data_IF_455382406315
#
_entry.id   IF_455382406315
#
_cell.length_a   1.000
_cell.length_b   1.000
_cell.length_c   1.000
_cell.angle_alpha   90.00
_cell.angle_beta   90.00
_cell.angle_gamma   90.00
#
_symmetry.space_group_name_H-M   'P 1'
#
loop_
_entity.id
_entity.type
_entity.pdbx_description
1 polymer ?
#
# COMPACT_ATOMS: atom_id res chain seq x y z
N UNK A 1 36.20 -58.87 -41.78
CA UNK A 1 35.69 -57.59 -42.54
C UNK A 1 34.07 -57.00 -41.66
N UNK A 2 33.99 -56.51 -41.05
CA UNK A 2 33.13 -55.44 -40.72
C UNK A 2 33.05 -53.95 -39.64
N UNK A 3 33.68 -52.95 -39.86
CA UNK A 3 33.50 -51.54 -39.06
C UNK A 3 31.83 -51.39 -38.68
N UNK A 4 31.33 -50.37 -37.29
CA UNK A 4 30.58 -49.89 -37.64
C UNK A 4 29.92 -49.51 -36.69
N UNK A 5 29.43 -48.70 -35.53
CA UNK A 5 29.48 -47.31 -35.57
C UNK A 5 28.90 -47.39 -34.05
N UNK A 6 30.08 -46.46 -33.30
CA UNK A 6 29.16 -45.63 -31.92
C UNK A 6 28.77 -44.92 -32.04
N UNK A 7 27.48 -44.77 -31.59
CA UNK A 7 26.34 -43.74 -31.48
C UNK A 7 26.49 -43.25 -30.11
N UNK A 8 26.99 -42.40 -29.43
CA UNK A 8 27.17 -41.60 -28.62
C UNK A 8 25.65 -40.65 -28.75
N UNK A 9 24.58 -40.80 -27.69
CA UNK A 9 23.23 -40.21 -27.66
C UNK A 9 23.84 -38.72 -26.44
N UNK A 10 23.70 -37.93 -27.48
CA UNK A 10 23.84 -36.62 -27.07
C UNK A 10 22.38 -36.10 -25.98
N UNK A 11 22.33 -36.66 -24.97
CA UNK A 11 21.01 -35.47 -24.10
C UNK A 11 21.20 -34.12 -24.08
N UNK A 12 20.55 -33.20 -24.83
CA UNK A 12 19.97 -32.19 -25.10
C UNK A 12 19.43 -31.74 -23.57
N UNK A 13 20.34 -31.26 -22.60
CA UNK A 13 19.62 -30.42 -21.04
C UNK A 13 18.58 -29.17 -21.96
N UNK A 14 17.20 -29.38 -21.89
CA UNK A 14 16.02 -28.53 -21.79
C UNK A 14 15.87 -27.95 -20.94
N UNK A 15 16.85 -26.85 -20.57
CA UNK A 15 16.61 -26.01 -19.74
C UNK A 15 15.55 -24.79 -20.09
N UNK A 16 14.51 -25.33 -18.92
CA UNK A 16 13.06 -24.36 -19.17
C UNK A 16 13.31 -23.10 -18.77
N UNK A 17 13.92 -22.29 -19.37
CA UNK A 17 13.98 -21.18 -18.31
C UNK A 17 12.55 -20.12 -18.69
N UNK A 18 12.13 -20.17 -17.40
CA UNK A 18 10.92 -19.82 -16.60
C UNK A 18 10.82 -17.87 -17.51
N UNK A 19 10.35 -17.80 -18.10
CA UNK A 19 10.43 -16.65 -19.03
C UNK A 19 9.57 -15.53 -17.53
N UNK A 20 10.89 -14.69 -17.33
CA UNK A 20 10.15 -13.67 -16.15
C UNK A 20 9.49 -12.69 -16.95
N UNK A 21 7.98 -12.67 -17.15
CA UNK A 21 7.09 -11.77 -17.72
C UNK A 21 7.36 -10.99 -17.04
N UNK A 22 7.98 -9.61 -17.37
CA UNK A 22 7.96 -8.46 -16.84
C UNK A 22 6.45 -7.51 -16.98
N UNK A 23 5.66 -7.68 -16.88
CA UNK A 23 4.31 -7.48 -16.91
C UNK A 23 3.50 -7.69 -16.41
N UNK A 24 3.40 -8.16 -15.01
CA UNK A 24 2.08 -8.17 -13.92
C UNK A 24 2.71 -7.25 -12.81
N UNK A 25 1.73 -5.99 -12.80
CA UNK A 25 2.01 -5.30 -11.08
C UNK A 25 1.30 -6.13 -10.30
N UNK A 26 1.92 -5.91 -9.28
CA UNK A 26 1.17 -6.45 -7.97
C UNK A 26 -0.27 -6.71 -7.83
N UNK A 27 -0.99 -7.50 -7.68
CA UNK A 27 -2.40 -7.10 -7.54
C UNK A 27 -2.95 -6.77 -6.43
N UNK A 28 -4.09 -5.67 -7.30
CA UNK A 28 -4.61 -4.62 -6.04
C UNK A 28 -5.12 -5.88 -5.23
N UNK A 29 -5.04 -5.64 -3.75
CA UNK A 29 -5.75 -6.15 -2.04
C UNK A 29 -7.18 -6.50 -2.78
N UNK A 30 -7.42 -7.66 -2.37
CA UNK A 30 -9.11 -8.11 -2.40
C UNK A 30 -9.62 -7.90 -1.03
N UNK A 31 -9.06 -7.85 0.16
CA UNK A 31 -9.75 -7.70 1.19
C UNK A 31 -9.33 -5.85 1.35
N UNK A 32 -10.38 -5.36 1.84
CA UNK A 32 -10.76 -4.10 2.10
C UNK A 32 -9.22 -3.94 3.60
N UNK A 33 -9.15 -5.20 4.44
CA UNK A 33 -8.16 -4.97 5.65
C UNK A 33 -6.79 -4.69 4.75
N UNK A 34 -6.35 -5.87 3.45
CA UNK A 34 -5.24 -5.98 3.34
C UNK A 34 -5.04 -4.60 2.52
N UNK A 35 -5.66 -4.29 2.18
CA UNK A 35 -5.54 -2.63 1.67
C UNK A 35 -4.56 -1.75 2.84
N UNK A 36 -5.06 -1.40 3.58
CA UNK A 36 -4.69 -0.64 4.91
C UNK A 36 -3.72 -1.01 5.38
N UNK A 37 -3.60 -2.84 5.86
CA UNK A 37 -1.83 -3.19 6.38
C UNK A 37 -0.77 -3.12 5.06
N UNK A 38 -1.62 -3.86 3.93
CA UNK A 38 -0.27 -3.65 3.03
C UNK A 38 0.48 -2.04 2.63
N UNK A 39 -0.78 -0.95 2.73
CA UNK A 39 0.01 0.06 2.48
C UNK A 39 0.40 0.91 3.88
N UNK A 40 0.44 0.18 5.03
CA UNK A 40 1.20 0.86 6.14
C UNK A 40 2.80 0.07 5.79
N UNK A 41 2.54 -1.40 5.93
CA UNK A 41 3.61 -1.89 5.40
C UNK A 41 4.79 -1.73 4.41
N UNK A 42 4.20 -1.15 3.19
CA UNK A 42 4.84 -0.10 2.30
C UNK A 42 5.58 1.31 2.91
N UNK A 43 5.13 1.78 3.23
CA UNK A 43 5.37 3.06 4.47
C UNK A 43 6.50 2.72 5.24
N UNK A 44 6.38 1.79 6.35
CA UNK A 44 7.03 1.44 7.24
C UNK A 44 8.33 1.00 6.19
N UNK A 45 8.16 0.37 4.89
CA UNK A 45 9.17 -0.15 4.03
C UNK A 45 9.79 0.82 3.36
N UNK A 46 9.83 2.39 3.27
CA UNK A 46 9.96 2.91 2.42
C UNK A 46 9.91 2.89 0.91
N UNK A 47 8.99 1.71 0.80
CA UNK A 47 8.70 1.23 -0.84
C UNK A 47 7.44 2.14 -1.63
N UNK A 48 8.10 3.58 -1.90
CA UNK A 48 7.25 4.28 -2.44
C UNK A 48 6.70 3.70 -4.13
N UNK A 49 7.22 2.98 -4.45
CA UNK A 49 6.61 1.96 -5.44
C UNK A 49 5.61 1.01 -4.78
N UNK A 50 5.53 0.05 -4.92
CA UNK A 50 4.59 -0.55 -3.57
C UNK A 50 3.23 0.39 -2.62
N UNK A 51 3.52 1.76 -2.48
CA UNK A 51 2.88 2.67 -2.16
C UNK A 51 1.91 3.17 -3.00
N UNK A 52 2.21 3.44 -4.14
CA UNK A 52 1.99 3.74 -5.35
C UNK A 52 0.69 2.56 -6.23
N UNK A 53 1.09 1.21 -5.78
CA UNK A 53 0.62 0.68 -6.23
C UNK A 53 -1.16 0.24 -5.34
N UNK A 54 -1.09 1.10 -4.17
CA UNK A 54 -1.86 0.75 -3.51
C UNK A 54 -2.85 1.93 -2.81
N UNK A 55 -2.12 2.76 -3.20
CA UNK A 55 -3.00 4.19 -2.94
C UNK A 55 -3.36 4.55 -4.64
N UNK A 56 -4.96 5.43 -4.55
CA UNK A 56 -5.39 5.72 -5.72
C UNK A 56 -6.51 5.92 -5.26
N UNK A 57 -7.27 5.78 -6.89
CA UNK A 57 -9.18 6.21 -6.95
C UNK A 57 -9.85 4.95 -7.30
N UNK A 58 -11.25 4.81 -7.35
CA UNK A 58 -11.84 4.07 -8.17
C UNK A 58 -11.57 3.46 -9.33
N UNK A 59 -10.52 4.48 -10.12
CA UNK A 59 -10.45 4.06 -11.07
C UNK A 59 -9.04 2.92 -11.16
N UNK A 60 -8.67 3.00 -10.18
CA UNK A 60 -7.21 1.86 -10.00
C UNK A 60 -6.17 3.12 -9.42
N UNK A 61 -4.63 2.04 -9.33
CA UNK A 61 -3.58 2.26 -8.58
C UNK A 61 -2.94 3.74 -9.06
N UNK A 62 -3.17 5.21 -8.38
CA UNK A 62 -2.16 6.20 -9.15
C UNK A 62 -1.13 6.28 -9.76
N UNK A 63 -0.33 4.92 -9.34
CA UNK A 63 1.00 4.67 -10.36
C UNK A 63 0.54 4.40 -12.14
N UNK A 64 -1.04 4.40 -11.90
CA UNK A 64 -1.17 3.75 -13.65
C UNK A 64 -1.24 5.10 -14.51
N UNK A 65 -2.17 5.95 -13.48
CA UNK A 65 -2.37 7.04 -14.25
C UNK A 65 -1.33 8.37 -14.10
N UNK A 66 -1.12 8.69 -12.74
CA UNK A 66 -0.37 10.02 -12.60
C UNK A 66 0.82 9.89 -13.03
N UNK A 67 1.62 11.45 -13.29
CA UNK A 67 2.36 11.53 -13.55
C UNK A 67 3.58 10.85 -12.60
N UNK A 68 4.91 10.37 -12.84
CA UNK A 68 5.92 9.89 -12.01
C UNK A 68 6.05 10.47 -11.22
N UNK A 69 6.55 11.45 -11.40
CA UNK A 69 7.52 12.91 -10.85
C UNK A 69 6.24 13.51 -9.73
N UNK A 70 5.41 13.44 -9.97
CA UNK A 70 3.98 14.16 -9.30
C UNK A 70 3.63 13.14 -7.84
N UNK A 71 3.29 11.59 -8.64
CA UNK A 71 3.48 10.63 -7.64
C UNK A 71 4.47 10.44 -6.62
N UNK A 72 5.32 10.80 -6.54
CA UNK A 72 7.18 10.39 -5.96
C UNK A 72 6.80 11.60 -5.01
N UNK A 73 6.57 12.66 -5.47
CA UNK A 73 6.79 14.07 -5.03
C UNK A 73 5.91 13.73 -3.18
N UNK A 74 4.06 13.27 -3.80
CA UNK A 74 2.75 13.21 -3.08
C UNK A 74 3.25 11.99 -2.31
N UNK A 75 4.34 10.92 -2.61
CA UNK A 75 4.13 9.62 -2.06
C UNK A 75 4.98 9.74 -0.79
N UNK A 76 6.15 10.78 -1.13
CA UNK A 76 7.18 10.96 -0.34
C UNK A 76 6.74 12.42 1.09
N UNK A 77 5.58 12.69 0.72
CA UNK A 77 5.04 13.33 1.46
C UNK A 77 4.06 12.41 2.59
N UNK A 78 3.07 11.64 1.91
CA UNK A 78 2.58 10.72 2.67
C UNK A 78 3.26 9.83 3.51
N UNK A 79 4.49 9.06 3.06
CA UNK A 79 5.48 8.32 3.90
C UNK A 79 6.26 9.31 5.11
N UNK A 80 6.36 10.56 5.30
CA UNK A 80 6.83 11.24 5.83
C UNK A 80 6.10 11.45 7.49
N UNK A 81 4.39 11.47 6.72
CA UNK A 81 3.38 11.52 7.77
C UNK A 81 2.90 10.19 8.63
N UNK A 82 3.43 9.15 7.73
CA UNK A 82 2.44 7.59 7.91
C UNK A 82 3.66 7.06 8.58
N UNK A 83 5.18 7.37 8.98
CA UNK A 83 6.21 6.40 9.41
C UNK A 83 5.63 6.41 10.97
N UNK A 84 6.05 5.21 11.12
CA UNK A 84 5.79 4.52 12.57
C UNK A 84 6.93 3.66 13.14
N UNK A 85 6.64 2.98 14.26
CA UNK A 85 6.97 1.72 14.79
C UNK A 85 6.00 0.84 14.62
N UNK A 86 4.55 0.99 15.30
CA UNK A 86 3.77 0.06 14.57
C UNK A 86 2.86 0.99 14.69
N UNK A 87 1.59 -0.18 14.22
CA UNK A 87 0.21 0.94 13.85
C UNK A 87 -0.69 -0.22 14.59
N UNK A 88 -2.23 0.04 14.77
CA UNK A 88 -3.26 -0.39 15.26
C UNK A 88 -4.63 0.01 14.76
N UNK A 89 -5.62 -0.47 14.22
CA UNK A 89 -7.05 -0.30 13.42
C UNK A 89 -7.55 -0.36 14.92
N UNK A 90 -7.63 1.09 15.44
CA UNK A 90 -9.06 0.89 16.59
C UNK A 90 -10.59 1.34 16.38
N UNK A 91 -11.08 1.79 15.09
CA UNK A 91 -11.95 1.53 14.53
C UNK A 91 -12.54 1.26 13.37
N UNK A 92 -13.19 0.47 12.69
CA UNK A 92 -13.41 0.53 11.13
C UNK A 92 -13.58 -1.06 10.70
N UNK A 93 -14.30 -0.97 9.52
CA UNK A 93 -14.32 -0.38 8.18
C UNK A 93 -15.64 0.09 8.44
N UNK A 94 -15.70 1.63 8.86
CA UNK A 94 -17.45 2.77 8.86
C UNK A 94 -17.02 2.77 7.69
N UNK A 95 -18.96 2.94 7.30
CA UNK A 95 -19.42 3.44 6.55
C UNK A 95 -19.36 4.97 6.10
N UNK A 96 -18.84 5.68 4.85
CA UNK A 96 -18.78 6.95 4.71
C UNK A 96 -20.25 7.13 3.81
N UNK A 97 -21.20 8.29 4.90
CA UNK A 97 -22.32 8.66 4.25
C UNK A 97 -22.48 8.95 2.35
N UNK A 98 -23.20 8.72 1.91
CA UNK A 98 -23.14 8.73 0.46
C UNK A 98 -21.89 8.20 -0.54
N UNK A 99 -21.54 6.97 -0.12
CA UNK A 99 -21.12 6.85 -0.55
C UNK A 99 -20.40 5.17 -0.29
N UNK A 100 -21.42 3.92 -1.39
CA UNK A 100 -20.95 2.84 -1.02
C UNK A 100 -19.65 1.79 -1.52
N UNK A 101 -18.72 3.18 -2.20
CA UNK A 101 -17.41 2.35 -2.64
C UNK A 101 -16.66 2.80 -1.69
N UNK A 102 -17.05 3.68 -0.65
CA UNK A 102 -15.91 4.62 0.33
C UNK A 102 -15.70 3.30 1.78
N UNK A 103 -14.87 3.46 2.45
CA UNK A 103 -14.90 3.33 3.89
C UNK A 103 -13.57 4.00 4.91
N UNK A 104 -14.13 3.67 5.97
CA UNK A 104 -12.98 4.84 6.75
C UNK A 104 -12.85 3.45 7.61
N UNK A 105 -11.36 3.69 7.94
CA UNK A 105 -10.70 3.11 9.58
C UNK A 105 -10.22 4.30 10.20
N UNK A 106 -10.73 4.51 11.30
CA UNK A 106 -9.50 4.61 12.36
C UNK A 106 -8.45 3.84 12.24
N UNK A 107 -6.84 4.67 12.27
CA UNK A 107 -5.57 4.07 12.67
C UNK A 107 -5.19 5.07 13.42
N UNK A 108 -4.52 4.25 14.90
CA UNK A 108 -3.63 4.73 15.26
C UNK A 108 -1.99 4.56 14.77
N UNK A 109 -1.44 5.55 14.52
CA UNK A 109 -0.08 5.38 14.87
C UNK A 109 0.79 5.22 15.76
N UNK A 110 1.80 4.28 16.28
CA UNK A 110 2.46 4.41 17.48
C UNK A 110 3.93 4.80 16.88
N UNK A 111 4.59 6.02 17.15
CA UNK A 111 5.71 7.06 17.17
C UNK A 111 6.41 6.52 17.97
N UNK A 112 7.90 7.26 17.69
CA UNK A 112 8.53 7.55 18.70
C UNK A 112 8.53 7.89 20.56
N UNK A 113 7.80 8.81 20.61
CA UNK A 113 7.11 9.52 21.42
C UNK A 113 5.95 9.84 21.62
N UNK A 114 4.79 9.70 20.72
CA UNK A 114 3.81 9.32 21.18
C UNK A 114 2.73 8.60 19.75
N UNK A 115 1.42 8.58 20.25
CA UNK A 115 0.14 7.52 19.34
C UNK A 115 0.05 8.94 18.83
N UNK A 116 -0.64 8.71 17.36
CA UNK A 116 -1.50 9.59 16.72
C UNK A 116 -2.96 8.48 16.17
N UNK A 117 -4.07 9.24 16.03
CA UNK A 117 -4.94 8.22 15.73
C UNK A 117 -5.44 9.08 14.31
N UNK A 118 -5.82 8.58 13.13
CA UNK A 118 -6.11 9.06 12.05
C UNK A 118 -7.09 8.54 11.16
N UNK A 119 -8.00 9.26 10.42
CA UNK A 119 -8.79 8.13 9.39
C UNK A 119 -7.38 7.86 8.39
N UNK A 120 -8.24 6.46 7.69
CA UNK A 120 -7.49 6.01 6.37
C UNK A 120 -8.95 6.00 6.03
N UNK A 121 -9.26 6.53 4.55
CA UNK A 121 -10.24 5.94 3.84
C UNK A 121 -9.52 4.97 2.51
N UNK A 122 -10.66 3.83 2.36
CA UNK A 122 -10.28 2.93 1.39
C UNK A 122 -11.40 3.07 0.22
N UNK A 123 -11.13 2.88 -0.87
CA UNK A 123 -11.70 2.63 -2.26
C UNK A 123 -12.37 1.51 -2.55
N UNK A 124 -13.37 1.32 -2.81
CA UNK A 124 -13.34 0.13 -3.98
C UNK A 124 -13.10 0.06 -5.26
N UNK A 125 -12.16 -0.36 -6.38
CA UNK A 125 -12.23 0.17 -7.77
C UNK A 125 -13.11 -0.57 -8.28
N UNK A 126 -13.08 -0.45 -9.33
CA UNK A 126 -13.93 -0.94 -10.86
C UNK A 126 -13.70 -2.41 -10.82
N UNK A 127 -12.22 -2.56 -10.42
CA UNK A 127 -11.87 -3.96 -10.94
C UNK A 127 -12.43 -4.83 -9.59
N UNK A 128 -12.72 -4.71 -8.36
CA UNK A 128 -13.27 -4.54 -7.46
C UNK A 128 -12.05 -5.23 -5.99
N UNK A 129 -10.78 -4.73 -6.41
CA UNK A 129 -9.91 -4.79 -5.30
C UNK A 129 -10.22 -3.52 -4.84
N UNK A 130 -9.76 -3.38 -3.36
CA UNK A 130 -9.53 -2.08 -3.01
C UNK A 130 -8.06 -1.25 -2.62
N UNK A 131 -8.22 -0.08 -2.66
CA UNK A 131 -6.89 0.75 -2.44
C UNK A 131 -7.46 1.76 -1.60
N UNK A 132 -6.48 2.04 -0.57
CA UNK A 132 -6.02 3.67 -0.28
C UNK A 132 -6.18 4.90 -0.98
N UNK A 133 -7.14 5.55 -0.44
CA UNK A 133 -7.92 6.73 -1.37
C UNK A 133 -7.39 8.17 -0.94
N UNK A 134 -7.74 8.22 0.52
CA UNK A 134 -7.12 9.37 1.28
C UNK A 134 -6.53 9.12 2.65
N UNK A 135 -5.38 9.47 3.66
CA UNK A 135 -4.94 9.64 4.58
C UNK A 135 -5.14 10.01 5.78
N UNK A 136 -5.55 11.38 4.91
CA UNK A 136 -5.91 12.41 5.67
C UNK A 136 -5.10 13.26 6.73
N UNK A 137 -4.22 13.38 5.58
CA UNK A 137 -3.14 14.63 6.38
C UNK A 137 -3.11 15.49 7.57
N UNK A 138 -4.45 16.33 6.95
CA UNK A 138 -4.61 17.44 8.34
C UNK A 138 -4.83 16.82 9.37
N UNK A 139 -5.02 15.42 9.65
CA UNK A 139 -5.52 14.66 11.25
C UNK A 139 -4.02 13.71 11.57
N UNK A 140 -3.28 13.67 10.79
CA UNK A 140 -1.99 12.81 11.43
C UNK A 140 -1.03 13.90 11.74
N UNK A 141 -1.32 14.92 11.91
CA UNK A 141 -0.02 15.95 13.00
C UNK A 141 0.83 16.15 12.29
N UNK A 142 1.66 16.92 12.90
CA UNK A 142 3.30 17.16 11.99
C UNK A 142 4.36 15.89 12.18
N UNK A 143 5.17 16.29 11.41
CA UNK A 143 6.39 14.44 11.05
C UNK A 143 7.37 14.88 11.95
N UNK A 144 7.72 13.69 13.34
CA UNK A 144 8.22 14.29 13.82
C UNK A 144 8.14 15.26 15.28
N UNK A 145 6.92 16.30 14.94
CA UNK A 145 6.30 16.73 15.88
C UNK A 145 5.77 15.78 17.31
N UNK A 146 5.25 16.62 18.00
CA UNK A 146 4.88 16.35 19.62
C UNK A 146 3.24 16.16 19.21
N UNK A 147 2.99 15.27 19.39
CA UNK A 147 1.14 14.51 19.31
C UNK A 147 0.66 15.39 20.14
N UNK A 148 -0.22 16.13 19.75
CA UNK A 148 -1.10 17.27 20.53
C UNK A 148 -1.52 16.63 22.00
N UNK A 149 -1.66 17.36 22.67
CA UNK A 149 -1.85 16.90 24.01
C UNK A 149 -3.72 16.51 23.75
N UNK A 150 -4.43 15.58 24.21
CA UNK A 150 -5.48 15.15 24.08
C UNK A 150 -6.46 16.88 24.95
N UNK A 151 -6.53 17.47 24.73
CA UNK A 151 -7.44 18.95 25.24
C UNK A 151 -8.32 17.75 26.60
N UNK A 152 -7.92 18.20 27.79
CA UNK A 152 -8.40 17.72 29.13
C UNK A 152 -9.26 19.07 29.22
N UNK A 153 -10.54 18.92 28.71
CA UNK A 153 -11.66 19.83 29.02
C UNK A 153 -12.24 20.48 29.33
N UNK A 154 -11.59 21.03 30.40
CA UNK A 154 -12.29 21.80 31.30
C UNK A 154 -13.25 22.96 30.71
N UNK A 155 -14.55 22.44 30.43
CA UNK A 155 -15.49 23.16 30.13
C UNK A 155 -16.11 24.02 31.45
N UNK A 156 -16.35 24.98 31.28
CA UNK A 156 -17.43 25.89 32.58
C UNK A 156 -18.54 25.53 32.49
#
# INVERSE_FOLDING_TARGET
MKRRVAIALLLFAGSIACGKNPGAGTPVPQSINESVSQFLAAVKANDQKRMGELWGTERGPAANSMNAGVLRQRLTVIQKYLDHTGYRIVEGPLTVPGHDDLRTYRVELQRANCNQVLPIDVVRTHSGGWLVYDVHLESAGSPGGRCPQAETGTRP
#
